data_IF_123036008935
#
_entry.id   IF_123036008935
#
_cell.length_a   1.000
_cell.length_b   1.000
_cell.length_c   1.000
_cell.angle_alpha   90.00
_cell.angle_beta   90.00
_cell.angle_gamma   90.00
#
_symmetry.space_group_name_H-M   'P 1'
#
loop_
_entity.id
_entity.type
_entity.pdbx_description
1 polymer ?
#
# COMPACT_ATOMS: atom_id res chain seq x y z
N UNK A 1 5.04 13.22 -19.45
CA UNK A 1 4.28 13.01 -18.16
C UNK A 1 5.36 13.14 -17.08
N UNK A 2 5.68 13.53 -15.69
CA UNK A 2 6.42 12.86 -14.68
C UNK A 2 6.29 11.82 -14.26
N UNK A 3 6.60 10.54 -14.18
CA UNK A 3 6.74 9.51 -13.95
C UNK A 3 7.03 9.30 -12.33
N UNK A 4 5.80 9.17 -11.40
CA UNK A 4 6.54 9.43 -10.55
C UNK A 4 6.68 7.74 -9.94
N UNK A 5 7.72 7.48 -8.74
CA UNK A 5 7.91 6.24 -8.38
C UNK A 5 7.74 6.35 -6.57
N UNK A 6 6.69 5.57 -6.46
CA UNK A 6 6.21 5.26 -5.04
C UNK A 6 7.26 3.88 -4.08
N UNK A 7 7.40 4.66 -2.58
CA UNK A 7 8.17 3.46 -2.11
C UNK A 7 6.92 3.03 -1.03
N UNK A 8 6.58 1.82 -0.27
CA UNK A 8 5.94 2.21 0.77
C UNK A 8 6.98 0.58 1.52
N UNK A 9 6.61 0.74 3.14
CA UNK A 9 6.99 0.00 3.94
C UNK A 9 6.69 0.18 5.19
N UNK A 10 6.82 -1.04 5.68
CA UNK A 10 7.06 -0.99 7.18
C UNK A 10 7.91 -0.41 7.87
N UNK A 11 7.49 0.40 8.70
CA UNK A 11 8.72 0.83 9.88
C UNK A 11 9.47 -0.51 11.04
N UNK A 12 10.56 0.14 11.62
CA UNK A 12 10.86 -0.94 12.40
C UNK A 12 10.80 -0.31 14.05
N UNK A 13 11.30 -1.73 15.17
CA UNK A 13 10.27 -1.16 16.44
C UNK A 13 9.10 -1.07 16.47
N UNK A 14 9.31 -0.08 17.94
CA UNK A 14 7.78 -0.87 18.75
C UNK A 14 6.80 0.01 18.27
N UNK A 15 6.79 0.12 16.78
CA UNK A 15 5.88 1.47 16.05
C UNK A 15 5.91 0.87 14.68
N UNK A 16 5.01 -0.21 14.32
CA UNK A 16 5.17 -0.58 12.81
C UNK A 16 4.65 0.38 12.06
N UNK A 17 4.73 2.21 11.61
CA UNK A 17 4.28 2.66 11.08
C UNK A 17 4.00 2.28 9.48
N UNK A 18 2.92 2.66 8.91
CA UNK A 18 2.81 2.60 7.72
C UNK A 18 3.49 3.53 7.09
N UNK A 19 4.70 3.95 6.18
CA UNK A 19 5.44 5.03 5.50
C UNK A 19 5.46 4.81 3.93
N UNK A 20 5.05 5.73 3.04
CA UNK A 20 5.12 6.00 1.77
C UNK A 20 6.38 7.07 1.43
N UNK A 21 6.91 6.97 0.55
CA UNK A 21 7.90 7.82 0.00
C UNK A 21 8.12 7.56 -1.60
N UNK A 22 8.16 9.18 -2.02
CA UNK A 22 8.00 9.35 -3.39
C UNK A 22 9.42 10.09 -4.37
N UNK A 23 9.66 9.35 -5.35
CA UNK A 23 10.71 9.87 -6.01
C UNK A 23 9.90 10.60 -7.14
N UNK A 24 10.41 11.90 -7.22
CA UNK A 24 9.88 12.89 -8.16
C UNK A 24 10.31 13.03 -9.51
N UNK A 25 11.73 11.58 -10.49
CA UNK A 25 11.89 11.60 -11.24
C UNK A 25 13.47 12.25 -11.38
N UNK A 26 13.77 12.98 -9.70
CA UNK A 26 15.30 13.05 -9.32
C UNK A 26 15.60 12.74 -8.08
N UNK A 27 14.78 13.25 -6.96
CA UNK A 27 15.23 12.80 -5.83
C UNK A 27 13.92 11.84 -4.94
N UNK A 28 14.55 10.98 -3.89
CA UNK A 28 13.49 10.85 -3.12
C UNK A 28 12.97 12.42 -1.84
N UNK A 29 11.29 12.35 -1.44
CA UNK A 29 11.10 13.10 -1.16
C UNK A 29 11.28 13.02 0.75
N UNK A 30 11.60 11.52 0.94
CA UNK A 30 11.44 11.01 2.51
C UNK A 30 10.49 10.25 3.12
N UNK A 31 10.75 9.73 4.32
CA UNK A 31 9.43 8.92 4.54
C UNK A 31 8.06 9.51 5.14
N UNK A 32 7.22 9.44 4.75
CA UNK A 32 5.69 10.32 5.06
C UNK A 32 4.54 9.37 5.50
N UNK A 33 4.06 9.35 6.66
CA UNK A 33 3.35 8.38 6.99
C UNK A 33 1.86 8.16 5.79
N UNK A 34 1.68 7.05 5.56
CA UNK A 34 0.39 6.76 5.04
C UNK A 34 -1.04 7.43 5.99
N UNK A 35 -1.85 8.45 5.06
CA UNK A 35 -2.65 9.01 5.71
C UNK A 35 -3.68 8.16 6.43
N UNK A 36 -4.17 8.43 7.83
CA UNK A 36 -5.08 7.52 8.79
C UNK A 36 -4.35 6.76 9.75
N UNK A 37 -2.97 7.28 10.11
CA UNK A 37 -2.21 6.59 11.08
C UNK A 37 -2.40 5.49 11.45
N UNK A 38 -2.10 4.25 10.16
CA UNK A 38 -1.99 2.75 10.00
C UNK A 38 -0.82 2.11 10.85
N UNK A 39 -0.70 0.98 11.53
CA UNK A 39 0.41 0.54 11.25
C UNK A 39 -0.30 -0.83 10.47
N UNK A 40 1.19 -1.61 10.12
CA UNK A 40 0.66 -2.70 9.35
C UNK A 40 1.46 -3.31 10.30
N UNK A 41 1.12 -5.41 10.00
CA UNK A 41 1.55 -6.36 10.42
C UNK A 41 2.86 -7.09 9.70
N UNK A 42 2.80 -6.64 8.50
CA UNK A 42 3.98 -7.36 7.52
C UNK A 42 3.65 -6.33 6.55
N UNK A 43 4.94 -7.36 5.15
CA UNK A 43 5.18 -6.36 3.90
C UNK A 43 4.26 -6.19 3.01
N UNK A 44 3.87 -4.65 2.57
CA UNK A 44 2.59 -4.10 2.02
C UNK A 44 2.78 -4.27 0.43
N UNK A 45 1.77 -4.23 -0.59
CA UNK A 45 2.08 -4.25 -1.98
C UNK A 45 0.87 -3.15 -2.61
N UNK A 46 1.65 -2.55 -3.80
CA UNK A 46 1.40 -1.50 -4.61
C UNK A 46 0.95 -2.02 -6.09
N UNK A 47 -0.15 -0.93 -6.35
CA UNK A 47 -0.12 -1.67 -8.08
C UNK A 47 -1.12 -0.53 -8.74
N UNK A 48 -0.75 -0.19 -9.67
CA UNK A 48 -1.66 1.08 -10.80
C UNK A 48 -2.68 0.04 -11.32
N UNK A 49 -3.73 0.73 -11.19
CA UNK A 49 -4.89 0.02 -11.96
C UNK A 49 -5.71 1.36 -12.36
N UNK A 50 -6.45 1.49 -13.57
CA UNK A 50 -7.40 2.49 -14.07
C UNK A 50 -7.15 3.69 -13.35
N UNK A 51 -5.51 4.57 -13.80
CA UNK A 51 -5.01 5.46 -13.42
C UNK A 51 -4.94 5.90 -11.48
N UNK A 52 -5.17 4.63 -10.60
CA UNK A 52 -5.06 4.61 -9.61
C UNK A 52 -4.40 3.85 -9.11
N UNK A 53 -3.44 4.24 -7.86
CA UNK A 53 -2.42 3.36 -7.30
C UNK A 53 -3.13 2.86 -5.51
N UNK A 54 -2.97 1.79 -6.13
CA UNK A 54 -4.09 0.66 -4.96
C UNK A 54 -3.02 -0.09 -4.02
N UNK A 55 -3.18 0.03 -3.00
CA UNK A 55 -2.06 -0.38 -1.72
C UNK A 55 -3.00 -1.43 -0.89
N UNK A 56 -2.49 -2.55 -0.66
CA UNK A 56 -3.02 -3.64 -0.02
C UNK A 56 -1.83 -3.96 0.94
N UNK A 57 -2.48 -4.17 2.73
CA UNK A 57 -1.70 -4.05 3.39
C UNK A 57 -2.78 -5.01 4.57
N UNK A 58 -1.16 -6.00 5.37
CA UNK A 58 -1.69 -7.19 6.35
C UNK A 58 -1.88 -6.29 7.83
N UNK A 59 -3.09 -6.04 8.23
CA UNK A 59 -3.11 -5.45 9.84
C UNK A 59 -3.66 -6.18 10.16
N UNK A 60 -3.87 -6.77 11.39
CA UNK A 60 -4.90 -7.41 12.50
C UNK A 60 -5.28 -9.27 11.89
N UNK A 61 -4.41 -9.74 11.23
CA UNK A 61 -4.46 -11.01 9.99
C UNK A 61 -5.71 -11.01 9.33
N UNK A 62 -5.88 -9.53 8.66
CA UNK A 62 -6.31 -9.47 7.47
C UNK A 62 -5.96 -8.60 6.42
N UNK A 63 -6.13 -8.52 5.40
CA UNK A 63 -5.38 -7.50 4.56
C UNK A 63 -6.53 -6.31 4.29
N UNK A 64 -6.06 -5.29 4.28
CA UNK A 64 -6.60 -4.26 4.03
C UNK A 64 -6.42 -3.32 2.22
N UNK A 65 -7.11 -2.42 1.71
CA UNK A 65 -7.12 -1.62 0.74
C UNK A 65 -7.19 -0.31 1.03
N UNK A 66 -6.20 0.40 0.56
CA UNK A 66 -6.61 2.27 0.17
C UNK A 66 -5.94 2.38 -1.41
N UNK A 67 -6.68 3.52 -1.86
CA UNK A 67 -6.66 3.91 -3.10
C UNK A 67 -6.63 5.45 -3.09
N UNK A 68 -5.38 5.65 -4.01
CA UNK A 68 -5.00 7.21 -3.88
C UNK A 68 -5.24 7.02 -5.98
N UNK A 69 -5.80 8.58 -5.97
CA UNK A 69 -6.21 8.71 -6.85
C UNK A 69 -5.46 9.95 -7.88
N UNK A 70 -3.87 9.88 -6.91
CA UNK A 70 -3.24 11.40 -7.51
C UNK A 70 -3.45 12.55 -6.44
N UNK A 71 -4.27 12.14 -5.94
CA UNK A 71 -4.42 14.00 -5.26
C UNK A 71 -5.10 13.29 -3.50
N UNK A 72 -5.86 12.79 -3.87
CA UNK A 72 -6.62 12.05 -2.04
C UNK A 72 -6.35 10.86 -1.93
N UNK A 73 -6.21 10.14 -0.83
CA UNK A 73 -6.25 8.60 -0.33
C UNK A 73 -7.96 8.42 0.08
N UNK A 74 -8.56 7.72 -0.37
CA UNK A 74 -9.38 6.61 0.31
C UNK A 74 -9.67 6.27 1.57
N UNK A 75 -10.37 6.61 2.75
CA UNK A 75 -10.60 5.70 3.48
C UNK A 75 -10.08 4.04 3.58
N UNK A 76 -9.42 3.52 4.34
CA UNK A 76 -8.68 1.81 4.64
C UNK A 76 -10.70 0.78 4.40
N UNK A 77 -10.43 0.54 3.73
CA UNK A 77 -11.35 -0.74 3.64
C UNK A 77 -10.72 -2.16 3.84
N UNK A 78 -11.43 -3.55 4.68
CA UNK A 78 -11.13 -4.62 4.83
C UNK A 78 -11.13 -5.19 3.66
N UNK A 79 -10.30 -6.16 2.69
CA UNK A 79 -10.51 -6.92 1.51
C UNK A 79 -11.28 -8.05 2.28
N UNK A 80 -12.41 -8.14 2.07
CA UNK A 80 -12.96 -9.44 2.49
C UNK A 80 -12.75 -11.25 2.08
N UNK A 81 -12.87 -12.00 3.15
CA UNK A 81 -12.49 -13.05 2.87
C UNK A 81 -11.19 -13.28 3.31
N UNK A 82 -10.40 -12.48 3.65
CA UNK A 82 -8.93 -12.52 3.86
C UNK A 82 -8.38 -12.71 5.20
N UNK A 83 -9.32 -13.10 6.40
CA UNK A 83 -8.82 -13.97 7.83
C UNK A 83 -7.92 -14.75 7.36
N UNK A 84 -6.77 -14.66 8.97
CA UNK A 84 -6.02 -15.27 9.04
C UNK A 84 -4.44 -15.15 7.88
N UNK A 85 -4.72 -14.12 7.14
CA UNK A 85 -2.87 -13.34 6.42
C UNK A 85 -2.05 -12.96 7.43
N UNK A 86 -0.77 -13.89 7.50
CA UNK A 86 0.38 -13.39 8.60
C UNK A 86 1.30 -13.15 7.50
N UNK A 87 1.82 -13.36 6.27
CA UNK A 87 2.83 -12.92 5.86
C UNK A 87 2.26 -11.43 5.01
N UNK A 88 3.63 -11.40 4.47
CA UNK A 88 3.62 -10.06 3.25
C UNK A 88 2.62 -10.05 1.86
N UNK A 89 2.30 -9.60 1.43
CA UNK A 89 1.05 -9.16 0.47
C UNK A 89 1.90 -8.90 -0.85
N UNK A 90 1.33 -9.64 -2.06
CA UNK A 90 1.86 -9.59 -3.22
C UNK A 90 0.62 -8.79 -4.28
N UNK A 91 0.65 -7.96 -5.01
CA UNK A 91 -0.36 -7.39 -6.00
C UNK A 91 0.26 -7.75 -7.36
N UNK A 92 -0.87 -7.66 -8.44
CA UNK A 92 -0.06 -8.20 -9.92
C UNK A 92 -1.88 -7.70 -10.48
N UNK A 93 -1.62 -6.79 -11.76
CA UNK A 93 -2.66 -7.20 -12.51
C UNK A 93 -2.50 -7.62 -14.00
N UNK A 94 -3.62 -8.50 -13.97
CA UNK A 94 -3.83 -9.68 -15.18
C UNK A 94 -5.00 -9.20 -15.80
N UNK A 95 -5.60 -9.64 -16.82
CA UNK A 95 -6.43 -9.67 -17.59
C UNK A 95 -7.78 -8.63 -17.27
N UNK A 96 -7.12 -7.18 -17.04
CA UNK A 96 -8.24 -5.78 -15.94
C UNK A 96 -8.54 -6.29 -15.15
N UNK A 97 -7.98 -7.21 -14.25
CA UNK A 97 -8.44 -7.82 -12.92
C UNK A 97 -6.71 -7.57 -11.95
N UNK A 98 -7.46 -6.76 -10.64
CA UNK A 98 -6.16 -7.32 -9.33
C UNK A 98 -5.82 -8.28 -8.80
N UNK A 99 -4.86 -8.87 -8.67
CA UNK A 99 -5.08 -10.23 -8.27
C UNK A 99 -3.85 -10.09 -6.72
N UNK A 100 -4.51 -11.02 -5.98
CA UNK A 100 -3.55 -10.49 -4.39
C UNK A 100 -2.69 -11.88 -4.06
N UNK A 101 -1.46 -12.05 -4.36
CA UNK A 101 -1.13 -13.23 -3.70
C UNK A 101 -0.28 -13.06 -1.65
N UNK A 102 -1.02 -14.10 -0.76
CA UNK A 102 -0.63 -14.06 0.49
C UNK A 102 -0.74 -14.96 1.21
#
# INVERSE_FOLDING_TARGET
>A
MPTWLFSFHKGVGNSPLFYSNVFNGQAWGGDVPVPGNIWISNTPAAVVFNANLYVFYPLNQSLYCKVYDGEVWTAAAQVPGTAGVNAGVAAAVYGGLIYLIY
#
